data_IF_302917665109
#
_entry.id   IF_302917665109
#
_cell.length_a   1.000
_cell.length_b   1.000
_cell.length_c   1.000
_cell.angle_alpha   90.00
_cell.angle_beta   90.00
_cell.angle_gamma   90.00
#
_symmetry.space_group_name_H-M   'P 1'
#
loop_
_entity.id
_entity.type
_entity.pdbx_description
1 polymer ?
#
# COMPACT_ATOMS: atom_id res chain seq x y z
N UNK A 1 24.13 -22.81 -10.26
CA UNK A 1 24.53 -22.02 -9.29
C UNK A 1 24.44 -20.80 -9.22
N UNK A 2 24.82 -19.81 -10.01
CA UNK A 2 25.23 -18.39 -10.34
C UNK A 2 23.37 -18.04 -10.48
N UNK A 3 22.72 -18.68 -11.03
CA UNK A 3 21.37 -18.20 -11.94
C UNK A 3 20.33 -18.30 -10.35
N UNK A 4 20.54 -19.17 -9.40
CA UNK A 4 20.09 -19.61 -8.44
C UNK A 4 20.28 -18.15 -7.37
N UNK A 5 21.80 -17.79 -6.91
CA UNK A 5 21.99 -16.76 -6.43
C UNK A 5 21.48 -15.52 -6.67
N UNK A 6 21.51 -15.05 -8.34
CA UNK A 6 20.94 -13.81 -8.54
C UNK A 6 19.12 -13.75 -8.04
N UNK A 7 18.54 -14.85 -8.82
CA UNK A 7 17.15 -14.37 -8.33
C UNK A 7 16.81 -14.63 -6.94
N UNK A 8 18.02 -14.94 -6.12
CA UNK A 8 17.70 -14.52 -4.21
C UNK A 8 18.05 -13.47 -4.11
N UNK A 9 18.98 -12.95 -4.87
CA UNK A 9 18.85 -11.29 -4.65
C UNK A 9 18.37 -10.33 -5.07
N UNK A 10 17.36 -10.42 -6.43
CA UNK A 10 16.33 -9.72 -7.15
C UNK A 10 15.22 -9.52 -5.54
N UNK A 11 14.84 -11.32 -4.87
CA UNK A 11 13.69 -11.02 -4.24
C UNK A 11 14.12 -10.37 -2.74
N UNK A 12 15.19 -10.46 -2.76
CA UNK A 12 15.97 -9.80 -1.54
C UNK A 12 15.65 -8.62 -1.47
N UNK A 13 16.01 -7.76 -2.91
CA UNK A 13 16.01 -6.03 -2.81
C UNK A 13 14.92 -5.45 -3.38
N UNK A 14 13.78 -6.89 -4.03
CA UNK A 14 12.11 -6.13 -3.71
C UNK A 14 11.33 -6.29 -2.56
N UNK A 15 11.93 -7.04 -2.22
CA UNK A 15 11.28 -7.55 0.11
C UNK A 15 11.97 -6.12 0.36
N UNK A 16 13.30 -5.53 0.35
CA UNK A 16 13.99 -4.54 1.15
C UNK A 16 13.01 -3.10 0.50
N UNK A 17 12.42 -3.07 -0.74
CA UNK A 17 12.12 -2.19 -1.39
C UNK A 17 10.81 -1.84 -1.18
N UNK A 18 9.70 -2.94 -0.70
CA UNK A 18 8.65 -3.17 -0.16
C UNK A 18 8.70 -2.73 1.19
N UNK A 19 9.10 -3.28 1.90
CA UNK A 19 9.40 -2.79 3.38
C UNK A 19 9.64 -1.01 3.79
N UNK A 20 10.44 -0.67 3.12
CA UNK A 20 10.71 0.78 3.23
C UNK A 20 9.77 1.26 2.73
N UNK A 21 8.87 1.44 1.61
CA UNK A 21 7.67 1.53 1.13
C UNK A 21 6.89 1.77 2.27
N UNK A 22 6.28 0.37 2.65
CA UNK A 22 5.48 -0.20 3.65
C UNK A 22 5.19 0.74 4.91
N UNK A 23 6.71 1.42 5.14
CA UNK A 23 7.33 2.07 6.69
C UNK A 23 6.85 3.14 6.39
N UNK A 24 7.51 4.13 4.58
CA UNK A 24 6.96 5.14 4.71
C UNK A 24 5.69 5.34 4.85
N UNK A 25 4.39 4.33 4.35
CA UNK A 25 3.36 4.63 4.01
C UNK A 25 2.71 4.54 5.81
N UNK A 26 3.23 3.75 6.14
CA UNK A 26 2.63 3.57 8.17
C UNK A 26 3.01 5.28 8.85
N UNK A 27 4.38 5.57 8.27
CA UNK A 27 4.47 6.63 9.15
C UNK A 27 3.55 7.88 8.46
N UNK A 28 3.43 8.08 7.59
CA UNK A 28 2.18 8.70 6.51
C UNK A 28 0.84 8.86 7.29
N UNK A 29 0.50 7.80 7.42
CA UNK A 29 -1.51 7.45 7.93
C UNK A 29 -0.74 7.94 9.17
N UNK A 30 0.28 7.68 9.90
CA UNK A 30 -0.03 8.39 11.22
C UNK A 30 0.19 9.76 11.29
N UNK A 31 1.25 10.26 10.68
CA UNK A 31 1.17 11.76 10.89
C UNK A 31 0.18 12.37 10.16
N UNK A 32 -0.84 12.01 9.38
CA UNK A 32 -2.33 12.74 8.60
C UNK A 32 -3.31 12.37 9.69
N UNK A 33 -3.15 11.16 10.51
CA UNK A 33 -4.10 10.73 11.17
C UNK A 33 -5.40 10.28 10.65
N UNK A 34 -4.67 9.42 9.30
CA UNK A 34 -5.86 9.04 8.36
C UNK A 34 -5.58 7.01 8.75
N UNK A 35 -6.84 6.59 8.24
CA UNK A 35 -6.84 4.83 8.24
C UNK A 35 -7.19 4.96 6.29
N UNK A 36 -6.30 4.00 6.02
CA UNK A 36 -6.38 3.26 4.61
C UNK A 36 -6.83 1.96 5.12
N UNK A 37 -7.57 1.16 4.81
CA UNK A 37 -8.63 0.24 3.72
C UNK A 37 -8.74 -0.33 2.64
N UNK A 38 -9.27 -1.72 2.87
CA UNK A 38 -9.65 -1.99 1.52
C UNK A 38 -11.18 -2.97 1.64
N UNK A 39 -12.09 -2.22 1.14
CA UNK A 39 -13.52 -3.22 1.25
C UNK A 39 -13.51 -4.26 0.22
N UNK A 40 -13.41 -5.52 0.62
CA UNK A 40 -13.49 -6.57 -0.35
C UNK A 40 -14.55 -7.18 -1.13
N UNK A 41 -15.92 -6.26 -0.27
CA UNK A 41 -17.10 -6.77 -1.20
C UNK A 41 -17.40 -5.92 -2.13
N UNK A 42 -16.92 -4.92 -1.99
CA UNK A 42 -17.22 -3.97 -2.55
C UNK A 42 -16.30 -3.73 -3.86
N UNK A 43 -15.13 -3.74 -3.47
CA UNK A 43 -13.93 -3.60 -4.31
C UNK A 43 -13.31 -2.17 -4.07
N UNK A 44 -13.24 -1.65 -3.13
CA UNK A 44 -12.93 -0.75 -2.92
C UNK A 44 -11.70 0.07 -2.34
N UNK A 45 -10.99 0.57 -2.47
CA UNK A 45 -9.96 1.30 -1.54
C UNK A 45 -10.68 2.46 -0.66
N UNK A 46 -10.02 2.65 0.34
CA UNK A 46 -11.39 2.91 2.07
C UNK A 46 -9.76 4.10 2.19
N UNK A 47 -10.16 5.77 1.89
CA UNK A 47 -9.27 6.21 3.01
C UNK A 47 -10.02 6.99 3.94
N UNK A 48 -9.81 7.19 5.54
CA UNK A 48 -10.71 7.98 6.46
C UNK A 48 -9.98 8.69 6.90
N UNK A 49 -10.09 9.97 6.90
CA UNK A 49 -9.60 11.19 8.34
C UNK A 49 -10.66 10.52 9.58
N UNK A 50 -9.31 9.87 10.54
CA UNK A 50 -9.85 9.73 11.80
C UNK A 50 -10.55 11.37 12.86
N UNK A 51 -9.99 12.41 12.48
CA UNK A 51 -10.94 13.54 13.18
C UNK A 51 -12.00 14.11 13.06
N UNK A 52 -12.28 14.11 11.56
CA UNK A 52 -13.14 14.25 11.10
C UNK A 52 -14.19 13.47 10.88
N UNK A 53 -13.96 11.79 11.08
CA UNK A 53 -14.64 10.76 10.54
C UNK A 53 -14.86 10.79 8.78
N UNK A 54 -14.54 11.63 8.12
CA UNK A 54 -14.67 11.93 6.74
C UNK A 54 -14.18 10.52 6.22
N UNK A 55 -14.87 9.79 5.13
CA UNK A 55 -14.23 8.93 3.97
C UNK A 55 -13.79 8.83 2.78
N UNK A 56 -13.52 8.49 1.88
CA UNK A 56 -13.28 8.73 0.53
C UNK A 56 -13.02 7.18 0.27
N UNK A 57 -13.74 6.34 -1.05
CA UNK A 57 -13.64 5.25 -1.75
C UNK A 57 -13.20 5.82 -2.67
N UNK A 58 -11.94 5.08 -3.49
CA UNK A 58 -11.74 4.81 -4.93
C UNK A 58 -11.87 3.15 -5.22
N UNK A 59 -12.81 3.00 -6.43
CA UNK A 59 -12.88 1.72 -7.32
C UNK A 59 -11.92 1.22 -7.74
N UNK A 60 -11.11 0.22 -7.54
CA UNK A 60 -10.40 -0.12 -8.15
C UNK A 60 -9.77 -0.08 -9.81
N UNK A 61 -11.35 0.29 -10.70
CA UNK A 61 -11.42 0.53 -11.44
C UNK A 61 -10.86 1.76 -12.21
N UNK A 62 -11.18 2.91 -11.37
CA UNK A 62 -10.47 4.07 -11.75
C UNK A 62 -8.85 4.16 -11.69
N UNK A 63 -8.26 3.21 -10.72
CA UNK A 63 -6.74 3.11 -10.45
C UNK A 63 -5.97 2.91 -11.31
N UNK A 64 -6.88 1.63 -12.90
CA UNK A 64 -6.14 1.53 -13.72
C UNK A 64 -6.13 1.42 -15.05
N UNK A 65 -6.70 2.62 -15.20
CA UNK A 65 -7.19 4.01 -16.40
C UNK A 65 -6.08 4.96 -16.23
N UNK A 66 -5.07 4.90 -15.49
CA UNK A 66 -3.60 5.27 -15.80
C UNK A 66 -2.70 5.28 -16.74
#
# INVERSE_FOLDING_TARGET
MLRYNIKNNDQLEAKERINFFLNALKATIVSCNVRIGFDLKEKQFVVQDIETELFSRIKLEELNNI
#
